data_IF_660488273741
#
_entry.id   IF_660488273741
#
_cell.length_a   1.000
_cell.length_b   1.000
_cell.length_c   1.000
_cell.angle_alpha   90.00
_cell.angle_beta   90.00
_cell.angle_gamma   90.00
#
_symmetry.space_group_name_H-M   'P 1'
#
loop_
_entity.id
_entity.type
_entity.pdbx_description
1 polymer ?
#
# COMPACT_ATOMS: atom_id res chain seq x y z
N UNK A 1 2.03 14.40 19.73
CA UNK A 1 2.27 15.75 18.51
C UNK A 1 1.95 15.00 17.18
N UNK A 2 1.02 15.76 16.29
CA UNK A 2 0.78 15.56 14.98
C UNK A 2 3.02 15.83 14.23
N UNK A 3 3.31 14.80 13.28
CA UNK A 3 4.33 15.47 13.35
C UNK A 3 4.48 15.59 11.21
N UNK A 4 3.84 14.99 10.83
CA UNK A 4 3.49 15.32 9.35
C UNK A 4 3.93 16.72 8.18
N UNK A 5 3.46 17.82 9.13
CA UNK A 5 3.30 18.85 8.77
C UNK A 5 4.93 19.30 8.52
N UNK A 6 5.62 18.94 9.76
CA UNK A 6 7.70 19.32 9.20
C UNK A 6 8.24 18.69 7.94
N UNK A 7 7.30 17.54 7.42
CA UNK A 7 7.88 17.00 6.47
C UNK A 7 7.65 17.16 5.28
N UNK A 8 5.69 17.63 4.80
CA UNK A 8 5.69 17.79 4.28
C UNK A 8 4.11 18.72 3.97
N UNK A 9 3.91 19.42 2.82
CA UNK A 9 2.52 20.42 2.85
C UNK A 9 1.43 19.55 3.36
N UNK A 10 1.28 18.74 2.66
CA UNK A 10 0.11 17.83 2.43
C UNK A 10 -0.02 16.76 3.70
N UNK A 11 0.88 16.99 4.52
CA UNK A 11 0.82 16.10 5.38
C UNK A 11 0.68 14.57 5.50
N UNK A 12 -0.66 13.95 6.18
CA UNK A 12 -1.26 12.80 6.36
C UNK A 12 -1.54 12.14 5.03
N UNK A 13 -1.73 13.37 4.05
CA UNK A 13 -1.93 13.07 2.38
C UNK A 13 -1.17 13.19 1.22
N UNK A 14 0.29 13.01 2.05
CA UNK A 14 1.37 12.91 1.41
C UNK A 14 1.40 11.46 0.69
N UNK A 15 2.08 11.30 -0.45
CA UNK A 15 2.91 10.71 -0.99
C UNK A 15 3.20 9.53 -0.21
N UNK A 16 3.01 7.89 -0.27
CA UNK A 16 3.38 6.73 0.58
C UNK A 16 4.36 6.47 1.31
N UNK A 17 4.94 6.77 0.32
CA UNK A 17 6.64 6.62 0.48
C UNK A 17 7.64 7.56 1.42
N UNK A 18 6.77 8.81 1.19
CA UNK A 18 7.18 9.79 1.96
C UNK A 18 6.24 9.66 3.54
N UNK A 19 5.22 9.46 3.53
CA UNK A 19 5.03 8.73 5.08
C UNK A 19 5.51 7.71 5.42
N UNK A 20 5.79 7.08 5.10
CA UNK A 20 6.63 5.83 5.54
C UNK A 20 7.87 6.28 6.00
N UNK A 21 9.13 7.25 5.26
CA UNK A 21 9.89 7.60 5.53
C UNK A 21 10.20 8.33 6.76
N UNK A 22 8.85 9.32 6.85
CA UNK A 22 8.80 10.63 8.15
C UNK A 22 8.40 9.41 9.33
N UNK A 23 7.62 8.17 9.16
CA UNK A 23 7.17 7.35 10.16
C UNK A 23 8.91 6.97 10.51
N UNK A 24 9.31 6.34 9.81
CA UNK A 24 10.94 5.94 9.77
C UNK A 24 11.53 6.85 11.25
N UNK A 25 11.40 7.87 10.72
CA UNK A 25 12.77 8.78 10.95
C UNK A 25 12.35 9.48 12.23
N UNK A 26 10.70 9.59 12.08
CA UNK A 26 10.24 9.84 14.04
C UNK A 26 10.53 8.67 14.62
N UNK A 27 10.24 7.21 14.42
CA UNK A 27 10.32 6.54 15.10
C UNK A 27 11.76 6.55 15.24
N UNK A 28 13.06 6.86 14.85
CA UNK A 28 14.29 6.54 15.39
C UNK A 28 14.52 8.10 16.27
N UNK A 29 14.40 8.65 15.98
CA UNK A 29 14.40 10.25 17.10
C UNK A 29 13.48 10.03 18.41
N UNK A 30 12.53 9.28 18.26
CA UNK A 30 11.81 9.02 19.79
C UNK A 30 12.24 7.75 20.24
N UNK A 31 13.45 7.06 19.51
CA UNK A 31 13.63 5.11 20.28
C UNK A 31 12.56 4.57 20.35
N UNK A 32 11.21 4.98 19.35
CA UNK A 32 9.97 3.75 19.58
C UNK A 32 10.02 2.54 18.39
N UNK A 33 9.35 1.68 18.36
CA UNK A 33 8.99 0.96 17.67
C UNK A 33 7.97 1.51 16.71
N UNK A 34 7.45 2.09 17.11
CA UNK A 34 6.00 2.64 16.63
C UNK A 34 5.52 4.20 16.28
N UNK A 35 4.77 4.48 15.61
CA UNK A 35 3.67 5.60 15.79
C UNK A 35 2.24 5.67 15.86
N UNK A 36 1.34 6.25 16.58
CA UNK A 36 0.43 6.45 16.47
C UNK A 36 -0.49 7.20 15.58
N UNK A 37 -1.65 6.47 14.63
CA UNK A 37 -2.53 7.16 14.23
C UNK A 37 -4.02 7.24 15.07
N UNK A 38 -3.99 8.49 14.75
CA UNK A 38 -5.42 8.87 15.63
C UNK A 38 -6.70 9.13 14.05
N UNK A 39 -7.61 8.19 14.84
CA UNK A 39 -8.52 7.94 14.23
C UNK A 39 -9.92 8.48 14.97
N UNK A 40 -9.87 8.74 16.15
CA UNK A 40 -10.75 9.54 16.75
C UNK A 40 -11.57 10.62 16.79
N UNK A 41 -11.13 11.05 15.75
CA UNK A 41 -11.84 12.55 15.28
C UNK A 41 -12.41 12.07 13.87
N UNK A 42 -12.79 10.75 13.39
CA UNK A 42 -13.35 10.60 12.33
C UNK A 42 -15.15 10.83 12.51
N UNK A 43 -15.59 11.76 12.24
CA UNK A 43 -16.86 12.30 12.71
C UNK A 43 -18.16 11.59 12.24
N UNK A 44 -18.15 10.75 11.04
CA UNK A 44 -19.04 9.27 10.89
C UNK A 44 -18.16 8.08 11.63
N UNK A 45 -19.26 7.17 12.60
CA UNK A 45 -19.13 6.08 12.95
C UNK A 45 -17.86 5.23 12.60
N UNK A 46 -17.15 5.46 13.11
CA UNK A 46 -15.38 4.39 12.90
C UNK A 46 -16.12 3.13 12.14
N UNK A 47 -16.35 2.45 13.26
CA UNK A 47 -17.21 1.45 13.16
C UNK A 47 -18.07 1.04 11.87
N UNK A 48 -18.76 2.03 11.23
CA UNK A 48 -19.34 1.86 10.20
C UNK A 48 -18.78 2.13 8.80
N UNK A 49 -17.91 3.08 8.89
CA UNK A 49 -16.77 3.27 7.64
C UNK A 49 -15.87 2.38 7.62
N UNK A 50 -15.35 1.31 8.76
CA UNK A 50 -14.44 0.88 8.69
C UNK A 50 -14.64 -0.72 9.61
N UNK A 51 -15.31 -0.97 8.93
CA UNK A 51 -16.11 -2.72 10.18
C UNK A 51 -14.98 -3.46 10.12
N UNK A 52 -14.24 -3.74 9.00
CA UNK A 52 -13.26 -4.72 9.17
C UNK A 52 -11.86 -4.28 10.32
N UNK A 53 -11.64 -2.90 9.88
CA UNK A 53 -10.46 -2.78 10.93
C UNK A 53 -10.90 -2.49 12.29
N UNK A 54 -12.78 -1.81 12.46
CA UNK A 54 -12.98 -1.89 14.14
C UNK A 54 -12.70 -2.86 14.49
N UNK A 55 -13.23 -3.90 13.87
CA UNK A 55 -13.23 -5.84 14.39
C UNK A 55 -11.76 -6.11 14.83
N UNK A 56 -10.61 -5.70 14.01
CA UNK A 56 -9.30 -6.08 14.60
C UNK A 56 -9.14 -5.25 15.37
N UNK A 57 -9.19 -4.04 15.57
CA UNK A 57 -8.61 -3.22 16.67
C UNK A 57 -9.35 -3.48 18.12
N UNK A 58 -10.31 -3.64 18.08
CA UNK A 58 -11.07 -4.84 19.57
C UNK A 58 -10.36 -5.69 19.30
N UNK A 59 -10.54 -6.87 18.53
CA UNK A 59 -9.93 -8.01 18.99
C UNK A 59 -8.32 -8.01 19.45
N UNK A 60 -7.36 -6.73 19.38
CA UNK A 60 -6.77 -6.16 20.23
C UNK A 60 -6.59 -5.27 21.22
N UNK A 61 -7.98 -5.36 21.66
CA UNK A 61 -7.96 -4.58 22.66
C UNK A 61 -7.84 -2.86 22.35
N UNK A 62 -7.73 -2.14 21.05
CA UNK A 62 -7.51 -1.23 20.55
C UNK A 62 -8.90 -0.47 20.50
N UNK A 63 -9.33 0.52 21.36
CA UNK A 63 -10.71 0.88 20.59
C UNK A 63 -10.71 2.25 19.93
N UNK A 64 -10.37 2.43 18.44
CA UNK A 64 -9.88 3.13 17.50
C UNK A 64 -11.10 4.41 17.45
N UNK A 65 -12.30 4.50 18.18
CA UNK A 65 -12.75 5.46 18.65
C UNK A 65 -12.90 6.18 19.98
N UNK A 66 -12.01 5.32 20.64
CA UNK A 66 -11.27 6.26 22.31
C UNK A 66 -9.80 6.47 22.46
N UNK A 67 -9.44 5.48 21.51
CA UNK A 67 -7.64 5.99 21.49
C UNK A 67 -7.03 5.51 20.33
N UNK A 68 -5.47 5.61 20.20
CA UNK A 68 -4.51 6.02 19.36
C UNK A 68 -4.00 4.69 19.07
N UNK A 69 -4.41 4.03 17.56
CA UNK A 69 -3.69 2.80 16.97
C UNK A 69 -2.14 3.00 17.21
N UNK A 70 -1.36 1.66 17.62
CA UNK A 70 -0.28 1.97 17.73
C UNK A 70 -0.02 1.58 15.48
N UNK A 71 0.81 2.25 15.13
CA UNK A 71 1.45 1.40 13.50
C UNK A 71 2.73 2.00 13.29
N UNK A 72 3.41 1.22 11.99
CA UNK A 72 4.84 1.18 12.10
C UNK A 72 4.47 0.67 10.51
N UNK A 73 5.85 1.23 9.37
CA UNK A 73 5.83 1.09 8.02
C UNK A 73 5.95 -0.96 7.57
N UNK A 74 5.24 -1.49 7.09
CA UNK A 74 5.89 -2.41 6.79
C UNK A 74 6.01 -2.19 5.37
N UNK A 75 6.48 -3.48 4.77
CA UNK A 75 6.74 -4.15 3.30
C UNK A 75 5.48 -4.55 2.58
N UNK A 76 5.24 -4.32 1.77
CA UNK A 76 3.60 -4.88 1.29
C UNK A 76 3.44 -4.73 0.29
N UNK A 77 4.13 -4.22 -1.22
CA UNK A 77 4.20 -4.74 -2.36
C UNK A 77 5.33 -4.89 -3.51
N UNK A 78 5.73 -5.44 -4.35
CA UNK A 78 6.89 -5.25 -5.34
C UNK A 78 6.52 -5.56 -5.97
N UNK A 79 7.20 -3.72 -6.79
CA UNK A 79 6.76 -3.42 -8.10
C UNK A 79 7.65 -3.70 -9.42
N UNK A 80 8.70 -4.55 -8.82
CA UNK A 80 9.79 -5.12 -9.96
C UNK A 80 9.16 -6.67 -10.00
N UNK A 81 9.97 -7.43 -10.44
CA UNK A 81 9.45 -8.99 -10.79
C UNK A 81 10.23 -9.03 -12.33
N UNK A 82 9.46 -10.24 -12.51
CA UNK A 82 10.01 -10.64 -14.21
C UNK A 82 9.59 -9.63 -15.10
N UNK A 83 10.45 -9.52 -15.76
CA UNK A 83 10.66 -8.75 -16.60
C UNK A 83 9.62 -9.05 -17.99
N UNK A 84 8.62 -7.97 -18.48
CA UNK A 84 7.54 -8.58 -19.60
C UNK A 84 7.66 -7.53 -20.42
N UNK A 85 7.42 -7.88 -21.53
CA UNK A 85 6.53 -6.85 -22.31
C UNK A 85 5.20 -6.59 -22.23
N UNK A 86 4.36 -5.25 -23.17
CA UNK A 86 3.55 -5.03 -22.77
C UNK A 86 1.94 -5.93 -23.06
N UNK A 87 2.33 -7.34 -23.45
CA UNK A 87 1.55 -8.69 -23.50
C UNK A 87 2.01 -9.51 -22.24
N UNK A 88 2.45 -8.92 -21.51
CA UNK A 88 3.25 -10.41 -20.50
C UNK A 88 3.94 -11.42 -20.81
N UNK A 89 4.92 -11.42 -21.79
CA UNK A 89 5.30 -12.19 -22.61
C UNK A 89 7.32 -11.74 -21.54
N UNK A 90 7.45 -12.77 -21.18
CA UNK A 90 9.02 -12.75 -20.96
C UNK A 90 9.79 -13.22 -21.97
N UNK A 91 11.23 -12.88 -21.43
CA UNK A 91 12.33 -13.01 -22.26
C UNK A 91 12.56 -14.72 -22.82
N UNK A 92 11.82 -15.89 -22.62
CA UNK A 92 11.56 -17.07 -22.44
C UNK A 92 10.14 -17.32 -23.62
N UNK A 93 10.73 -18.19 -24.71
CA UNK A 93 9.47 -18.53 -25.37
C UNK A 93 8.23 -19.48 -24.36
N UNK A 94 7.16 -19.17 -24.75
CA UNK A 94 6.04 -19.80 -23.82
C UNK A 94 6.06 -19.45 -22.29
N UNK A 95 6.66 -18.52 -21.96
CA UNK A 95 7.04 -18.21 -20.53
C UNK A 95 6.19 -16.58 -20.25
N UNK A 96 4.71 -16.66 -19.63
CA UNK A 96 4.64 -15.13 -19.70
C UNK A 96 4.33 -15.13 -18.12
N UNK A 97 4.41 -13.34 -17.67
CA UNK A 97 3.60 -12.65 -16.21
C UNK A 97 3.11 -12.01 -16.13
N UNK A 98 2.17 -11.86 -14.79
CA UNK A 98 1.47 -10.80 -14.71
C UNK A 98 0.61 -10.77 -13.25
N UNK A 99 0.45 -9.48 -12.94
CA UNK A 99 0.44 -8.81 -11.56
C UNK A 99 2.12 -9.04 -10.51
N UNK A 100 1.76 -9.02 -9.75
CA UNK A 100 2.36 -8.48 -8.26
C UNK A 100 4.34 -9.50 -8.75
N UNK A 101 4.06 -10.71 -9.75
CA UNK A 101 5.25 -11.29 -10.30
C UNK A 101 6.03 -10.60 -11.20
N UNK A 102 5.25 -9.69 -11.78
CA UNK A 102 5.78 -9.58 -13.18
C UNK A 102 6.26 -7.91 -12.97
N UNK A 103 6.85 -7.33 -13.45
CA UNK A 103 7.76 -6.03 -13.90
C UNK A 103 7.30 -5.51 -15.20
N UNK A 104 5.90 -4.93 -15.24
CA UNK A 104 5.59 -4.47 -16.47
C UNK A 104 5.78 -3.26 -17.12
N UNK A 105 6.52 -2.11 -16.08
CA UNK A 105 6.51 -0.88 -16.00
C UNK A 105 5.40 -0.03 -15.73
N UNK A 106 3.91 -0.72 -15.54
CA UNK A 106 3.37 0.13 -14.92
C UNK A 106 3.26 1.17 -14.02
N UNK A 107 4.06 0.33 -13.20
CA UNK A 107 4.45 1.02 -11.67
C UNK A 107 5.64 2.22 -11.60
N UNK A 108 6.28 2.07 -12.39
CA UNK A 108 7.76 2.67 -12.37
C UNK A 108 8.20 2.33 -11.22
N UNK A 109 8.67 3.62 -10.42
CA UNK A 109 9.31 3.95 -9.09
C UNK A 109 8.45 3.29 -7.88
N UNK A 110 7.28 3.70 -8.08
CA UNK A 110 6.22 4.04 -7.06
C UNK A 110 5.07 3.34 -7.46
N UNK A 111 4.05 2.75 -6.96
CA UNK A 111 2.66 2.36 -7.10
C UNK A 111 1.71 2.81 -6.75
N UNK A 112 0.80 3.34 -7.29
CA UNK A 112 -0.39 4.18 -6.94
C UNK A 112 -1.30 3.37 -6.72
N UNK A 113 -2.07 3.38 -5.41
CA UNK A 113 -2.95 3.03 -4.98
C UNK A 113 -4.14 2.27 -5.75
N UNK A 114 -4.52 0.80 -5.48
CA UNK A 114 -6.01 0.43 -6.14
C UNK A 114 -5.10 -0.14 -7.51
N UNK A 115 -4.06 0.34 -8.06
CA UNK A 115 -3.22 -0.01 -9.68
C UNK A 115 -3.11 -1.80 -9.56
N UNK A 116 -2.85 -2.62 -8.40
CA UNK A 116 -2.28 -3.65 -8.48
C UNK A 116 -3.15 -4.64 -8.92
N UNK A 117 -4.27 -4.72 -8.62
CA UNK A 117 -5.36 -5.45 -8.75
C UNK A 117 -5.90 -5.31 -10.16
N UNK A 118 -6.00 -4.21 -10.75
CA UNK A 118 -6.28 -4.00 -12.47
C UNK A 118 -4.77 -4.36 -13.41
N UNK A 119 -3.45 -4.37 -13.05
CA UNK A 119 -2.22 -4.73 -13.72
C UNK A 119 -2.66 -6.69 -13.66
N UNK A 120 -3.02 -7.24 -12.34
CA UNK A 120 -2.99 -8.19 -12.82
C UNK A 120 -4.27 -8.74 -13.76
N UNK A 121 -5.73 -7.95 -14.09
CA UNK A 121 -6.85 -8.21 -14.59
C UNK A 121 -6.13 -7.94 -16.26
N UNK A 122 -5.73 -6.67 -16.26
CA UNK A 122 -5.47 -6.33 -17.57
C UNK A 122 -4.30 -7.27 -18.43
N UNK A 123 -3.34 -7.58 -17.61
CA UNK A 123 -2.49 -8.09 -18.20
C UNK A 123 -2.39 -9.93 -18.72
N UNK A 124 -3.46 -10.33 -17.58
CA UNK A 124 -4.23 -11.57 -17.63
C UNK A 124 -4.82 -11.93 -18.66
N UNK A 125 -5.81 -10.54 -19.07
CA UNK A 125 -6.49 -10.89 -20.36
C UNK A 125 -5.43 -10.42 -21.81
N UNK A 126 -4.66 -9.94 -21.68
CA UNK A 126 -3.88 -10.10 -22.76
C UNK A 126 -2.85 -10.67 -23.00
N UNK A 127 -2.39 -12.05 -22.02
CA UNK A 127 -1.76 -13.06 -22.14
C UNK A 127 -2.45 -13.79 -22.53
N UNK A 128 -4.53 -13.86 -22.12
CA UNK A 128 -5.01 -15.45 -22.45
C UNK A 128 -5.49 -14.81 -24.13
N UNK A 129 -5.29 -13.70 -24.59
CA UNK A 129 -5.65 -13.44 -26.21
C UNK A 129 -4.49 -14.00 -27.04
N UNK A 130 -2.91 -13.58 -26.29
CA UNK A 130 -1.91 -13.76 -26.99
C UNK A 130 -1.58 -15.23 -27.18
N UNK A 131 -1.93 -16.12 -26.19
CA UNK A 131 -2.15 -17.46 -26.26
C UNK A 131 -3.13 -18.52 -27.22
N UNK A 132 -4.41 -17.45 -27.57
CA UNK A 132 -5.07 -17.83 -28.52
C UNK A 132 -4.62 -17.83 -29.80
N UNK A 133 -3.50 -16.58 -30.35
CA UNK A 133 -2.87 -16.91 -31.30
C UNK A 133 -1.82 -17.93 -31.99
#
# INVERSE_FOLDING_TARGET
EPFMHSYHPLAELAPRDIVARAITDQMKKTKSDYVYLDATKIKDKFSQRFPTIYKNCLDLNIDPEKEYIPVAPAAHYTMGGIKTDTWGQTNLTNLYACGECASTGVHGANRLASNSLLEGLVFGNKIAQKIRE
#
